data_IF_784767905688
#
_entry.id   IF_784767905688
#
_cell.length_a   1.000
_cell.length_b   1.000
_cell.length_c   1.000
_cell.angle_alpha   90.00
_cell.angle_beta   90.00
_cell.angle_gamma   90.00
#
_symmetry.space_group_name_H-M   'P 1'
#
loop_
_entity.id
_entity.type
_entity.pdbx_description
1 polymer ?
#
# COMPACT_ATOMS: atom_id res chain seq x y z
N UNK A 1 -1.60 32.00 52.85
CA UNK A 1 -0.58 31.54 52.46
C UNK A 1 -1.60 30.43 50.97
N UNK A 2 -1.39 31.55 49.91
CA UNK A 2 -1.94 30.54 48.48
C UNK A 2 -0.99 29.79 48.42
N UNK A 3 -1.45 28.32 48.16
CA UNK A 3 -0.66 27.76 47.25
C UNK A 3 -0.98 27.84 45.99
N UNK A 4 -0.47 28.45 45.17
CA UNK A 4 -0.04 28.34 43.65
C UNK A 4 0.35 26.99 43.29
N UNK A 5 -0.81 26.13 42.91
CA UNK A 5 -0.33 24.55 42.08
C UNK A 5 0.33 25.06 40.75
N UNK A 6 1.82 25.35 40.74
CA UNK A 6 2.67 25.24 39.80
C UNK A 6 1.94 24.25 38.78
N UNK A 7 1.47 24.35 37.99
CA UNK A 7 1.13 23.49 36.62
C UNK A 7 2.18 23.60 36.04
N UNK A 8 2.93 22.09 36.31
CA UNK A 8 4.36 22.19 35.02
C UNK A 8 3.64 21.87 34.02
N UNK A 9 3.80 23.08 33.04
CA UNK A 9 3.15 23.28 31.24
C UNK A 9 3.95 21.96 30.66
N UNK A 10 3.16 20.96 31.46
CA UNK A 10 3.35 19.75 30.44
C UNK A 10 3.40 19.58 29.03
N UNK A 11 3.91 20.44 28.47
CA UNK A 11 4.04 21.06 26.74
C UNK A 11 4.98 20.27 26.32
N UNK A 12 5.25 19.12 25.50
CA UNK A 12 6.56 18.16 24.64
C UNK A 12 6.74 19.23 23.68
N UNK A 13 7.90 19.57 23.29
CA UNK A 13 8.41 20.19 22.07
C UNK A 13 8.89 18.85 21.61
N UNK A 14 8.41 19.09 20.06
CA UNK A 14 8.53 18.33 18.77
C UNK A 14 8.81 19.21 17.53
N UNK A 15 9.33 18.51 16.60
CA UNK A 15 9.36 19.15 15.55
C UNK A 15 8.91 18.14 14.18
N UNK A 16 7.86 18.67 13.88
CA UNK A 16 7.06 18.52 12.76
C UNK A 16 7.71 18.73 10.82
N UNK A 17 7.88 17.53 10.21
CA UNK A 17 8.43 17.48 9.31
C UNK A 17 7.35 17.25 7.71
N UNK A 18 7.13 17.63 6.99
CA UNK A 18 6.63 16.36 6.03
C UNK A 18 7.69 15.41 4.93
N UNK A 19 7.50 14.23 4.95
CA UNK A 19 8.35 13.83 4.71
C UNK A 19 8.58 13.53 2.85
N UNK A 20 7.35 14.30 2.24
CA UNK A 20 7.78 14.80 0.44
C UNK A 20 8.39 15.97 0.37
N UNK A 21 8.24 17.17 1.14
CA UNK A 21 9.03 18.64 1.17
C UNK A 21 9.60 18.71 2.49
N UNK A 22 10.71 18.62 2.88
CA UNK A 22 11.31 18.74 4.32
C UNK A 22 12.06 19.66 4.83
N UNK A 23 11.85 21.12 3.21
CA UNK A 23 12.15 22.50 3.44
C UNK A 23 11.59 23.04 4.44
N UNK A 24 10.00 22.66 4.93
CA UNK A 24 9.47 23.13 5.67
C UNK A 24 9.70 22.38 6.82
N UNK A 25 10.36 22.53 7.92
CA UNK A 25 10.05 22.19 9.65
C UNK A 25 9.61 23.36 10.65
N UNK A 26 8.46 22.64 11.05
CA UNK A 26 7.12 23.11 12.46
C UNK A 26 7.66 23.09 13.64
N UNK A 27 8.66 23.59 14.41
CA UNK A 27 8.30 23.12 15.79
C UNK A 27 7.02 23.90 16.76
N UNK A 28 6.57 23.09 17.48
CA UNK A 28 5.27 23.02 18.46
C UNK A 28 5.65 22.25 19.69
N UNK A 29 4.71 23.49 20.31
CA UNK A 29 4.29 22.73 21.65
C UNK A 29 3.05 21.86 22.08
N UNK A 30 2.88 20.60 22.28
CA UNK A 30 1.74 19.87 22.63
C UNK A 30 1.88 19.26 24.12
N UNK A 31 0.17 18.77 24.36
CA UNK A 31 0.01 18.25 25.48
C UNK A 31 0.71 16.86 25.96
N UNK A 32 1.53 16.75 26.93
CA UNK A 32 2.36 14.88 26.97
C UNK A 32 0.94 13.74 26.71
N UNK A 33 -0.11 14.03 26.96
CA UNK A 33 -0.70 13.16 26.93
C UNK A 33 -1.61 12.70 25.16
N UNK A 34 -1.42 13.72 24.83
CA UNK A 34 -2.07 13.91 23.68
C UNK A 34 -1.36 12.50 22.60
N UNK A 35 -1.90 11.77 21.15
CA UNK A 35 -0.90 10.84 20.50
C UNK A 35 -0.51 12.61 19.59
N UNK A 36 0.76 11.19 19.25
CA UNK A 36 1.57 12.18 17.97
C UNK A 36 0.46 12.61 16.59
N UNK A 37 -0.11 11.64 16.66
CA UNK A 37 -1.40 12.28 15.44
C UNK A 37 -1.91 12.88 15.61
N UNK A 38 -2.23 13.38 16.90
CA UNK A 38 -3.57 14.33 17.22
C UNK A 38 -2.82 15.76 17.41
N UNK A 39 -1.30 15.32 17.91
CA UNK A 39 -0.91 16.66 17.60
C UNK A 39 -0.38 17.26 16.04
N UNK A 40 -0.37 15.99 15.52
CA UNK A 40 0.06 16.85 13.68
C UNK A 40 -1.18 17.40 13.68
N UNK A 41 -2.16 16.51 13.57
CA UNK A 41 -3.73 17.44 12.91
C UNK A 41 -4.14 19.12 13.77
N UNK A 42 -3.63 19.26 15.04
CA UNK A 42 -3.69 20.04 15.18
C UNK A 42 -2.73 21.14 15.15
N UNK A 43 -1.76 21.06 15.08
CA UNK A 43 -0.70 21.84 14.25
C UNK A 43 -0.29 21.93 12.73
N UNK A 44 -1.07 20.83 11.81
CA UNK A 44 -1.25 21.51 10.79
C UNK A 44 0.03 21.28 10.15
N UNK A 45 -0.12 20.46 9.20
CA UNK A 45 1.58 20.74 8.35
C UNK A 45 1.36 19.76 6.99
N UNK A 46 0.13 19.27 6.64
CA UNK A 46 -0.15 18.17 5.61
C UNK A 46 -1.63 18.40 4.77
N UNK A 47 -1.51 19.00 3.59
CA UNK A 47 -2.11 18.70 2.33
C UNK A 47 -2.72 17.25 2.35
N UNK A 48 -2.36 16.19 3.01
CA UNK A 48 -2.57 15.18 3.02
C UNK A 48 -3.97 14.78 3.43
N UNK A 49 -5.01 13.87 2.66
CA UNK A 49 -6.58 13.65 3.13
C UNK A 49 -6.39 12.58 4.55
N UNK A 50 -5.38 11.57 4.05
CA UNK A 50 -4.98 10.32 5.35
C UNK A 50 -3.14 10.66 4.98
N UNK A 51 -3.06 10.20 6.75
CA UNK A 51 -1.23 10.40 7.00
C UNK A 51 -1.25 9.54 8.02
N UNK A 52 0.28 9.58 8.20
CA UNK A 52 0.77 8.69 9.42
C UNK A 52 2.25 9.45 9.58
N UNK A 53 2.64 9.57 11.06
CA UNK A 53 3.92 9.71 11.65
C UNK A 53 4.85 8.94 12.00
N UNK A 54 6.38 9.45 11.45
CA UNK A 54 7.47 8.48 11.69
C UNK A 54 8.29 8.98 12.74
N UNK A 55 8.96 8.44 13.14
CA UNK A 55 9.92 8.88 14.18
C UNK A 55 11.39 9.09 12.74
N UNK A 56 12.11 9.41 13.53
CA UNK A 56 13.84 10.03 12.72
C UNK A 56 14.51 8.23 11.70
N UNK A 57 14.27 7.37 12.55
CA UNK A 57 14.48 6.06 11.97
C UNK A 57 13.36 5.28 10.85
N UNK A 58 12.00 6.09 10.90
CA UNK A 58 11.28 5.69 10.24
C UNK A 58 10.07 4.87 10.58
N UNK A 59 10.35 4.67 11.88
CA UNK A 59 9.30 3.43 12.98
C UNK A 59 7.83 4.18 12.86
N UNK A 60 6.50 3.52 12.63
CA UNK A 60 5.62 4.65 13.08
C UNK A 60 5.15 4.81 14.76
N UNK A 61 4.77 5.89 15.06
CA UNK A 61 4.82 6.71 15.96
C UNK A 61 3.29 7.37 16.13
N UNK A 62 2.30 7.06 15.30
CA UNK A 62 0.88 8.11 15.03
C UNK A 62 0.37 7.89 16.39
N UNK A 63 0.14 6.79 17.04
CA UNK A 63 -0.60 6.11 18.29
C UNK A 63 0.51 6.07 19.54
N UNK A 64 1.34 6.77 19.44
CA UNK A 64 2.00 7.04 20.74
C UNK A 64 2.02 8.09 21.16
N UNK A 65 2.41 8.34 22.06
CA UNK A 65 2.08 9.58 23.49
C UNK A 65 2.87 10.68 23.25
N UNK A 66 2.69 11.90 23.23
CA UNK A 66 4.11 12.82 22.79
C UNK A 66 5.00 13.12 23.53
N UNK A 67 5.04 12.55 24.86
CA UNK A 67 5.95 12.85 26.32
C UNK A 67 7.16 11.60 25.74
N UNK A 68 6.50 10.49 24.74
CA UNK A 68 7.61 9.64 24.58
C UNK A 68 8.87 10.24 23.65
N UNK A 69 8.27 11.18 22.77
CA UNK A 69 9.38 11.90 21.59
C UNK A 69 9.47 13.43 22.06
N UNK A 70 9.73 13.60 23.39
CA UNK A 70 10.22 15.00 23.64
C UNK A 70 11.63 15.29 22.72
N UNK A 71 11.37 16.89 22.77
CA UNK A 71 12.47 17.17 21.12
C UNK A 71 13.11 16.52 20.20
N UNK A 72 12.24 15.74 19.94
CA UNK A 72 11.94 14.39 18.45
C UNK A 72 11.91 15.23 17.47
N UNK A 73 12.71 15.28 15.66
CA UNK A 73 11.81 15.24 15.10
C UNK A 73 11.22 14.23 14.45
N UNK A 74 9.82 14.76 14.02
CA UNK A 74 8.96 13.68 14.13
C UNK A 74 8.47 13.89 11.89
N UNK A 75 8.14 13.11 11.41
CA UNK A 75 7.86 13.16 10.03
C UNK A 75 6.53 12.79 9.66
N UNK A 76 5.40 13.50 8.56
CA UNK A 76 4.44 13.44 8.41
C UNK A 76 4.82 13.02 7.24
N UNK A 77 4.50 11.81 6.24
CA UNK A 77 4.15 11.07 5.66
C UNK A 77 2.46 10.46 5.34
N UNK A 78 2.47 9.56 3.77
CA UNK A 78 1.19 9.03 3.57
C UNK A 78 1.19 7.77 4.67
N UNK A 79 -0.08 7.49 4.95
CA UNK A 79 -0.86 6.38 5.67
C UNK A 79 0.50 5.25 5.82
N UNK A 80 1.16 4.66 7.29
CA UNK A 80 1.51 3.33 6.72
C UNK A 80 0.79 2.85 6.68
N UNK A 81 0.43 1.62 5.33
CA UNK A 81 0.51 0.77 4.76
C UNK A 81 0.58 -0.42 5.88
N UNK A 82 0.21 -0.74 6.75
CA UNK A 82 0.64 -2.06 8.14
C UNK A 82 0.25 -3.40 7.35
N UNK A 83 1.24 -4.00 6.04
CA UNK A 83 1.52 -4.88 6.22
C UNK A 83 2.36 -4.95 4.54
N UNK A 84 3.27 -5.96 4.64
CA UNK A 84 4.44 -6.02 3.47
C UNK A 84 3.67 -6.66 2.30
N UNK A 85 4.76 -6.40 1.24
CA UNK A 85 4.05 -7.44 0.07
C UNK A 85 4.42 -8.78 0.31
N UNK A 86 4.53 -9.22 -0.61
CA UNK A 86 5.10 -10.99 -0.14
C UNK A 86 6.42 -10.88 -0.04
N UNK A 87 6.48 -11.32 1.12
CA UNK A 87 8.42 -11.97 1.83
C UNK A 87 8.84 -12.60 0.66
N UNK A 88 10.22 -11.86 0.22
CA UNK A 88 10.84 -12.48 -0.62
C UNK A 88 11.49 -13.89 -0.68
N UNK A 89 11.64 -13.91 0.53
CA UNK A 89 12.18 -15.91 0.97
C UNK A 89 11.46 -16.27 0.64
N UNK A 90 9.69 -16.18 0.24
CA UNK A 90 8.92 -16.68 0.30
C UNK A 90 7.97 -16.67 -0.77
N UNK A 91 8.73 -16.24 -1.90
CA UNK A 91 8.16 -16.28 -3.56
C UNK A 91 8.43 -17.34 -4.00
N UNK A 92 9.26 -18.22 -3.62
CA UNK A 92 9.41 -19.91 -4.28
C UNK A 92 8.27 -20.86 -3.89
N UNK A 93 7.42 -19.93 -2.73
CA UNK A 93 6.34 -20.73 -2.15
C UNK A 93 4.67 -20.95 -3.53
N UNK A 94 5.12 -19.38 -3.58
CA UNK A 94 4.04 -19.36 -5.16
C UNK A 94 4.04 -19.81 -6.13
N UNK A 95 5.84 -19.82 -6.41
CA UNK A 95 6.20 -20.73 -7.80
C UNK A 95 5.86 -22.17 -7.94
N UNK A 96 5.65 -22.68 -6.97
CA UNK A 96 5.39 -24.08 -6.88
C UNK A 96 3.93 -24.57 -7.92
N UNK A 97 3.02 -23.27 -7.72
CA UNK A 97 1.73 -23.10 -8.24
C UNK A 97 1.80 -22.24 -9.69
N UNK A 98 2.82 -21.32 -9.79
CA UNK A 98 3.10 -20.38 -10.59
C UNK A 98 4.58 -20.17 -11.21
N UNK A 99 4.48 -21.20 -11.64
CA UNK A 99 6.22 -20.96 -12.37
C UNK A 99 6.82 -19.85 -12.59
N UNK A 100 5.60 -19.23 -13.30
CA UNK A 100 5.61 -17.96 -13.73
C UNK A 100 5.66 -16.59 -13.70
N UNK A 101 5.58 -16.63 -11.77
CA UNK A 101 5.88 -15.14 -11.34
C UNK A 101 7.40 -15.07 -11.08
N UNK A 102 7.31 -13.65 -11.00
CA UNK A 102 8.52 -12.91 -11.24
C UNK A 102 8.40 -11.24 -10.31
N UNK A 103 9.39 -10.85 -9.47
CA UNK A 103 8.98 -9.57 -8.73
C UNK A 103 9.58 -8.95 -9.79
N UNK A 104 8.47 -7.53 -9.60
CA UNK A 104 8.83 -6.72 -10.41
C UNK A 104 9.55 -5.54 -9.73
N UNK A 105 10.76 -5.57 -10.54
CA UNK A 105 12.52 -4.94 -9.88
C UNK A 105 12.36 -3.94 -8.94
N UNK A 106 11.59 -2.48 -9.62
CA UNK A 106 11.25 -1.63 -8.99
C UNK A 106 10.26 -1.79 -7.78
N UNK A 107 9.17 -2.66 -7.24
CA UNK A 107 8.62 -2.74 -6.57
C UNK A 107 8.89 -3.32 -5.32
N UNK A 108 10.27 -4.34 -5.61
CA UNK A 108 10.53 -5.34 -4.99
C UNK A 108 12.11 -4.84 -4.19
N UNK A 109 11.92 -4.79 -2.65
CA UNK A 109 13.46 -4.46 -1.99
C UNK A 109 14.29 -5.54 -1.32
N UNK A 110 14.49 -5.72 -0.42
CA UNK A 110 15.52 -6.66 0.34
C UNK A 110 14.37 -7.64 1.41
N UNK A 111 13.29 -7.31 1.69
CA UNK A 111 12.62 -8.10 2.29
C UNK A 111 11.26 -8.95 2.00
N UNK A 112 10.72 -7.81 0.65
CA UNK A 112 9.36 -7.79 0.16
C UNK A 112 9.45 -7.43 -1.24
N UNK A 113 8.50 -8.13 -2.39
CA UNK A 113 7.72 -7.59 -3.30
C UNK A 113 6.07 -7.16 -3.06
N UNK A 114 6.22 -5.96 -3.56
CA UNK A 114 4.47 -5.52 -3.51
C UNK A 114 4.16 -5.35 -4.84
N UNK A 115 4.98 -5.89 -6.23
CA UNK A 115 4.44 -6.22 -7.33
C UNK A 115 4.84 -7.16 -7.83
N UNK A 116 4.09 -8.61 -8.46
CA UNK A 116 4.71 -9.53 -9.29
C UNK A 116 4.01 -9.48 -10.82
N UNK A 117 4.78 -9.92 -11.46
CA UNK A 117 4.55 -10.41 -12.81
C UNK A 117 4.25 -11.61 -13.46
N UNK A 118 2.99 -12.07 -13.92
CA UNK A 118 3.16 -13.36 -13.97
C UNK A 118 2.32 -13.95 -15.42
N UNK A 119 2.51 -14.93 -15.63
CA UNK A 119 2.15 -15.29 -16.86
C UNK A 119 0.76 -16.45 -17.16
N UNK A 120 -0.62 -16.41 -17.50
CA UNK A 120 -1.44 -17.60 -17.71
C UNK A 120 -1.40 -17.88 -18.73
N UNK A 121 -1.95 -19.13 -19.64
CA UNK A 121 -2.50 -19.58 -20.68
C UNK A 121 -3.55 -18.62 -21.35
N UNK A 122 -3.97 -18.37 -22.04
CA UNK A 122 -4.75 -17.33 -22.60
C UNK A 122 -5.98 -18.31 -23.68
N UNK A 123 -5.75 -19.27 -23.80
CA UNK A 123 -6.79 -20.03 -24.30
C UNK A 123 -6.90 -19.85 -25.83
N UNK A 124 -6.43 -19.34 -26.67
CA UNK A 124 -6.49 -18.36 -27.82
C UNK A 124 -6.82 -17.34 -28.19
N UNK A 125 -6.59 -16.37 -26.53
CA UNK A 125 -7.43 -15.17 -26.74
C UNK A 125 -6.80 -13.98 -26.55
N UNK A 126 -5.80 -14.00 -26.89
CA UNK A 126 -3.85 -13.62 -27.33
C UNK A 126 -3.69 -14.47 -28.12
N UNK A 127 -2.93 -13.16 -29.12
CA UNK A 127 -2.18 -13.68 -30.08
C UNK A 127 -0.60 -14.59 -29.56
N UNK A 128 0.37 -14.13 -28.47
CA UNK A 128 0.91 -15.09 -27.64
C UNK A 128 0.46 -16.16 -27.46
N UNK A 129 -0.61 -16.25 -27.55
CA UNK A 129 -0.97 -17.79 -26.01
C UNK A 129 -1.10 -17.54 -24.81
N UNK A 130 -0.64 -16.20 -24.32
CA UNK A 130 -0.67 -16.09 -23.04
C UNK A 130 -1.16 -14.64 -22.56
N UNK A 131 -1.90 -14.50 -21.26
CA UNK A 131 -1.72 -13.28 -20.55
C UNK A 131 -0.45 -12.85 -19.89
N UNK A 132 -0.17 -11.80 -20.15
CA UNK A 132 0.61 -11.18 -19.48
C UNK A 132 0.37 -10.26 -18.39
N UNK A 133 0.19 -10.75 -16.95
CA UNK A 133 -0.43 -9.77 -15.51
C UNK A 133 0.32 -9.41 -14.74
N UNK A 134 0.63 -8.25 -14.43
CA UNK A 134 1.07 -7.61 -13.10
C UNK A 134 -0.10 -7.29 -12.26
N UNK A 135 0.29 -8.14 -11.01
CA UNK A 135 -0.50 -7.90 -9.74
C UNK A 135 -0.05 -7.50 -8.37
N UNK A 136 -0.32 -5.74 -8.62
CA UNK A 136 -0.23 -5.11 -7.43
C UNK A 136 -0.90 -5.32 -5.94
N UNK A 137 0.31 -5.63 -4.93
CA UNK A 137 -0.10 -6.33 -4.08
C UNK A 137 1.00 -5.25 -2.58
N UNK A 138 0.44 -4.04 -2.61
CA UNK A 138 1.11 -2.89 -1.58
C UNK A 138 1.46 -3.48 -0.33
N UNK A 139 0.36 -4.06 0.35
CA UNK A 139 0.56 -4.53 1.15
C UNK A 139 -0.93 -6.49 1.42
N UNK A 140 0.16 -7.53 0.81
CA UNK A 140 -0.49 -8.59 0.63
C UNK A 140 -0.65 -9.22 1.59
N UNK A 141 -0.59 -8.88 3.37
CA UNK A 141 -1.43 -9.53 4.24
C UNK A 141 -3.10 -9.37 4.58
N UNK A 142 -3.07 -7.88 4.26
CA UNK A 142 -4.08 -7.52 4.63
C UNK A 142 -4.94 -6.67 3.61
N UNK A 143 -4.67 -5.83 2.34
CA UNK A 143 -4.94 -5.20 1.62
C UNK A 143 -5.60 -5.76 0.47
N UNK A 144 -6.54 -5.09 -0.52
CA UNK A 144 -6.99 -5.71 -1.80
C UNK A 144 -5.93 -5.60 -2.60
N UNK A 145 -5.53 -6.24 -3.71
CA UNK A 145 -4.91 -6.81 -4.77
C UNK A 145 -5.42 -6.12 -5.87
N UNK A 146 -4.70 -5.56 -6.46
CA UNK A 146 -5.07 -5.16 -8.12
C UNK A 146 -4.18 -5.80 -8.97
N UNK A 147 -5.44 -6.10 -10.14
CA UNK A 147 -4.25 -7.25 -11.35
C UNK A 147 -4.43 -6.26 -12.85
N UNK A 148 -3.68 -6.03 -13.88
CA UNK A 148 -3.49 -5.18 -14.70
C UNK A 148 -2.84 -5.91 -15.61
N UNK A 149 -3.24 -6.59 -17.11
CA UNK A 149 -3.43 -6.86 -18.38
C UNK A 149 -2.14 -6.44 -18.79
N UNK A 150 -0.67 -6.12 -19.13
CA UNK A 150 -0.12 -5.67 -20.11
C UNK A 150 -0.26 -5.48 -21.31
N UNK A 151 -0.62 -7.09 -21.97
CA UNK A 151 -0.54 -7.33 -23.54
C UNK A 151 -1.60 -6.98 -23.92
N UNK A 152 -2.80 -6.01 -23.45
CA UNK A 152 -4.29 -5.89 -23.88
C UNK A 152 -4.69 -5.45 -25.10
N UNK A 153 -3.12 -5.26 -26.03
CA UNK A 153 -3.01 -4.82 -27.76
C UNK A 153 -3.46 -6.30 -27.97
N UNK A 154 -2.73 -7.44 -28.01
CA UNK A 154 -2.90 -8.86 -28.10
C UNK A 154 -3.76 -9.74 -28.41
N UNK A 155 -5.03 -8.89 -27.74
CA UNK A 155 -6.51 -9.77 -27.48
C UNK A 155 -7.11 -9.99 -28.72
N UNK A 156 -7.19 -11.16 -29.27
CA UNK A 156 -7.98 -11.59 -30.24
C UNK A 156 -9.52 -11.69 -29.83
N UNK A 157 -10.04 -12.48 -29.14
CA UNK A 157 -11.49 -12.94 -28.48
C UNK A 157 -11.39 -11.96 -26.94
N UNK A 158 -13.15 -11.68 -26.94
CA UNK A 158 -13.76 -11.22 -25.38
C UNK A 158 -12.79 -12.24 -24.42
N UNK A 159 -12.61 -11.42 -23.63
CA UNK A 159 -11.96 -12.13 -22.07
C UNK A 159 -13.70 -12.63 -21.42
N UNK A 160 -13.40 -13.58 -20.70
CA UNK A 160 -14.23 -14.20 -19.67
C UNK A 160 -14.77 -12.80 -19.15
N UNK A 161 -13.19 -12.57 -18.23
CA UNK A 161 -13.54 -11.06 -17.21
C UNK A 161 -13.19 -9.58 -17.56
N UNK A 162 -14.23 -8.73 -17.68
CA UNK A 162 -14.47 -7.07 -17.81
C UNK A 162 -12.67 -6.40 -17.45
N UNK A 163 -11.71 -6.10 -18.58
CA UNK A 163 -10.90 -5.37 -18.25
C UNK A 163 -11.37 -3.76 -18.85
N UNK A 164 -10.45 -3.24 -17.71
CA UNK A 164 -11.11 -1.79 -17.82
C UNK A 164 -9.25 -0.83 -17.64
N UNK A 165 -9.78 0.23 -19.03
CA UNK A 165 -8.59 1.06 -18.76
C UNK A 165 -8.89 2.35 -17.50
N UNK A 166 -9.96 2.49 -17.07
CA UNK A 166 -10.27 3.16 -15.98
C UNK A 166 -11.52 2.37 -15.34
N UNK A 167 -10.93 1.74 -14.41
CA UNK A 167 -11.43 0.92 -13.39
C UNK A 167 -13.19 2.05 -12.93
N UNK A 168 -14.18 1.14 -13.00
CA UNK A 168 -15.45 1.70 -12.12
C UNK A 168 -15.75 2.42 -10.93
N UNK A 169 -16.48 3.52 -10.27
CA UNK A 169 -16.43 3.69 -8.98
C UNK A 169 -17.16 3.40 -8.33
N UNK A 170 -16.83 1.79 -7.94
CA UNK A 170 -16.81 0.99 -7.48
C UNK A 170 -16.11 0.88 -5.98
N UNK A 171 -16.57 0.02 -4.74
CA UNK A 171 -15.94 -0.26 -3.58
C UNK A 171 -14.82 -1.20 -3.56
N UNK A 172 -14.82 -1.98 -4.48
CA UNK A 172 -13.90 -3.34 -5.00
C UNK A 172 -12.96 -2.86 -6.12
N UNK A 173 -13.00 -1.52 -6.74
CA UNK A 173 -12.32 -1.18 -7.63
C UNK A 173 -11.57 0.28 -6.95
N UNK A 174 -11.38 0.34 -5.71
CA UNK A 174 -10.68 1.46 -4.68
C UNK A 174 -8.98 0.77 -4.51
N UNK A 175 -8.32 2.10 -5.40
CA UNK A 175 -7.04 1.72 -5.49
C UNK A 175 -6.82 1.17 -6.56
N UNK A 176 -7.55 0.84 -7.77
CA UNK A 176 -7.41 0.23 -9.00
C UNK A 176 -6.69 1.87 -9.19
N UNK A 177 -5.52 2.09 -10.65
CA UNK A 177 -5.27 2.88 -10.99
C UNK A 177 -6.13 2.84 -12.40
N UNK A 178 -5.82 4.33 -13.38
CA UNK A 178 -6.45 4.69 -14.62
C UNK A 178 -5.37 4.43 -15.53
N UNK A 179 -5.68 2.90 -16.36
CA UNK A 179 -4.97 2.89 -17.92
C UNK A 179 -3.40 2.91 -17.86
N UNK A 180 -2.81 2.86 -16.22
CA UNK A 180 -1.43 2.75 -16.31
C UNK A 180 -1.21 1.75 -15.16
N UNK A 181 0.06 0.91 -15.03
CA UNK A 181 0.11 0.33 -13.84
C UNK A 181 0.73 1.40 -12.59
N UNK A 182 0.31 0.84 -11.74
CA UNK A 182 0.52 1.43 -9.85
C UNK A 182 2.25 1.73 -10.12
N UNK A 183 2.85 3.37 -9.92
CA UNK A 183 4.11 3.84 -9.78
C UNK A 183 4.73 3.99 -11.33
N UNK A 184 3.80 3.99 -12.34
CA UNK A 184 4.43 4.27 -14.26
C UNK A 184 3.55 5.31 -14.56
N UNK A 185 3.89 6.16 -15.38
CA UNK A 185 3.39 6.72 -16.09
C UNK A 185 3.25 6.67 -17.60
N UNK A 186 4.43 5.40 -17.75
CA UNK A 186 4.58 4.85 -19.21
C UNK A 186 3.92 3.49 -19.64
N UNK A 187 4.07 2.74 -18.40
CA UNK A 187 3.45 1.36 -18.72
C UNK A 187 1.82 1.33 -18.44
N UNK A 188 1.41 1.26 -19.52
CA UNK A 188 -0.03 1.11 -19.78
C UNK A 188 -0.61 0.02 -19.32
N UNK A 189 -1.80 -0.59 -18.63
CA UNK A 189 -2.43 -1.90 -18.30
C UNK A 189 -3.67 -1.45 -17.91
N UNK A 190 -4.72 -2.41 -18.56
CA UNK A 190 -5.93 -2.66 -18.06
C UNK A 190 -6.44 -3.50 -17.11
N UNK A 191 -7.21 -2.62 -16.03
CA UNK A 191 -7.47 -3.43 -14.84
C UNK A 191 -8.21 -4.46 -14.68
N UNK A 192 -7.95 -5.34 -14.34
CA UNK A 192 -8.92 -7.03 -14.13
C UNK A 192 -9.83 -7.20 -13.05
N UNK A 193 -11.05 -6.95 -13.29
CA UNK A 193 -12.56 -7.00 -12.71
C UNK A 193 -12.22 -8.37 -12.06
N UNK A 194 -11.98 -7.93 -10.31
CA UNK A 194 -11.92 -9.18 -9.90
C UNK A 194 -13.26 -9.28 -8.83
N UNK A 195 -13.95 -8.44 -9.41
CA UNK A 195 -15.31 -8.38 -8.30
C UNK A 195 -15.45 -8.01 -6.32
N UNK A 196 -16.07 -8.48 -6.02
CA UNK A 196 -16.14 -8.50 -4.20
C UNK A 196 -15.23 -9.63 -4.08
N UNK A 197 -14.30 -9.98 -4.33
CA UNK A 197 -13.49 -11.13 -3.64
C UNK A 197 -12.87 -11.01 -1.91
N UNK A 198 -12.35 -9.52 -1.46
CA UNK A 198 -12.10 -9.27 -0.31
C UNK A 198 -12.77 -9.77 0.82
N UNK A 199 -13.72 -10.35 0.94
CA UNK A 199 -14.67 -11.32 1.99
C UNK A 199 -14.07 -12.62 2.20
N UNK A 200 -13.38 -12.67 1.21
CA UNK A 200 -12.95 -14.48 0.83
C UNK A 200 -11.46 -14.02 0.92
N UNK A 201 -11.04 -13.52 0.73
CA UNK A 201 -9.15 -13.17 1.31
C UNK A 201 -9.43 -12.51 2.65
N UNK A 202 -10.02 -12.02 3.25
CA UNK A 202 -10.47 -11.89 4.58
C UNK A 202 -10.64 -13.22 5.71
N UNK A 203 -11.11 -14.44 4.94
CA UNK A 203 -11.38 -15.41 6.02
C UNK A 203 -10.02 -16.35 6.10
N UNK A 204 -8.79 -16.38 4.68
CA UNK A 204 -7.68 -16.45 4.63
C UNK A 204 -6.64 -16.36 5.87
N UNK A 205 -7.12 -15.44 6.71
CA UNK A 205 -6.24 -15.05 7.82
C UNK A 205 -5.43 -13.63 7.18
N UNK A 206 -4.04 -13.67 7.44
CA UNK A 206 -3.03 -13.14 7.15
C UNK A 206 -1.75 -13.15 6.52
N UNK A 207 -1.56 -14.49 5.97
CA UNK A 207 -0.54 -15.02 5.48
C UNK A 207 -0.62 -14.56 4.23
N UNK A 208 0.54 -13.77 3.44
CA UNK A 208 0.88 -12.90 2.06
C UNK A 208 0.69 -14.21 1.25
N UNK A 209 1.09 -15.00 1.22
CA UNK A 209 1.37 -15.92 0.41
C UNK A 209 0.16 -16.90 -0.48
N UNK A 210 -1.17 -17.39 1.07
CA UNK A 210 -1.98 -17.77 0.73
C UNK A 210 -3.31 -17.13 0.30
N UNK A 211 -2.84 -15.87 0.24
CA UNK A 211 -3.93 -14.82 -0.12
C UNK A 211 -3.41 -14.45 -1.24
N UNK A 212 -2.33 -14.27 -1.73
CA UNK A 212 -2.01 -13.97 -3.10
C UNK A 212 -1.98 -15.38 -4.19
N UNK A 213 -2.05 -16.52 -3.50
CA UNK A 213 -1.69 -17.53 -4.04
C UNK A 213 -3.38 -17.51 -4.43
N UNK A 214 -4.78 -17.31 -3.43
CA UNK A 214 -5.54 -17.55 -3.36
C UNK A 214 -6.25 -16.28 -4.36
N UNK A 215 -5.54 -15.18 -4.58
CA UNK A 215 -6.32 -14.01 -5.63
C UNK A 215 -6.00 -14.04 -6.79
N UNK A 216 -4.94 -14.95 -6.88
CA UNK A 216 -4.23 -15.19 -8.60
C UNK A 216 -4.86 -16.53 -9.16
N UNK A 217 -5.19 -17.36 -8.24
CA UNK A 217 -6.50 -18.68 -8.68
C UNK A 217 -7.33 -17.59 -8.93
N UNK A 218 -8.27 -16.64 -8.14
CA UNK A 218 -9.02 -16.51 -8.44
C UNK A 218 -9.53 -15.44 -10.05
N UNK A 219 -8.07 -14.83 -10.87
CA UNK A 219 -8.14 -14.10 -11.74
C UNK A 219 -7.77 -15.04 -12.73
N UNK A 220 -7.53 -15.99 -12.70
CA UNK A 220 -7.42 -16.98 -13.85
C UNK A 220 -8.68 -17.73 -13.87
N UNK A 221 -9.19 -17.86 -13.37
CA UNK A 221 -10.87 -18.96 -13.69
C UNK A 221 -11.74 -17.56 -14.47
#
# INVERSE_FOLDING_TARGET
>A
MQTEMKKMNNMIPLTIANTLDQSTKKRVEVAANQTVKEAVIHHNPTALATFDVYDGEGKLVSNEHAAHHRDATLYVGVEKVIGGGVPRQRLGELQIEYPSIQPVKQWTDRKEAKMLLVRFPSNGRTRSGFWEVVIHCPNASSALMHAYVLNFNEITLTPSVSLFANPPSVGYAKGASNGFIPGSSTTQGHWVCHGRIEPHLQRLGKDPVVRVGAYINHIQN
#
